data_IF_228119505585
#
_entry.id   IF_228119505585
#
_cell.length_a   1.000
_cell.length_b   1.000
_cell.length_c   1.000
_cell.angle_alpha   90.00
_cell.angle_beta   90.00
_cell.angle_gamma   90.00
#
_symmetry.space_group_name_H-M   'P 1'
#
loop_
_entity.id
_entity.type
_entity.pdbx_description
1 polymer ?
#
# COMPACT_ATOMS: atom_id res chain seq x y z
N UNK A 1 -12.67 15.17 3.69
CA UNK A 1 -12.89 14.61 2.99
C UNK A 1 -13.76 13.18 3.19
N UNK A 2 -15.31 12.92 2.46
CA UNK A 2 -15.62 11.77 2.89
C UNK A 2 -15.01 10.35 2.51
N UNK A 3 -14.56 9.60 3.19
CA UNK A 3 -13.99 8.36 3.40
C UNK A 3 -14.89 7.69 2.53
N UNK A 4 -15.46 7.82 1.38
CA UNK A 4 -16.18 6.38 0.64
C UNK A 4 -15.13 5.01 0.08
N UNK A 5 -15.59 4.05 0.23
CA UNK A 5 -14.90 2.92 -0.53
C UNK A 5 -14.86 3.10 -1.83
N UNK A 6 -13.74 2.85 -2.28
CA UNK A 6 -13.38 2.42 -4.36
C UNK A 6 -13.54 1.52 -4.48
N UNK A 7 -14.41 1.58 -5.28
CA UNK A 7 -15.11 0.18 -6.19
C UNK A 7 -14.28 0.49 -7.70
N UNK A 8 -13.42 -0.45 -8.45
CA UNK A 8 -13.17 -0.24 -9.23
C UNK A 8 -14.56 -0.30 -10.55
N UNK A 9 -13.56 -0.52 -11.99
CA UNK A 9 -14.60 -0.61 -13.20
C UNK A 9 -15.23 -2.30 -12.81
N UNK A 10 -14.41 -3.03 -12.70
CA UNK A 10 -14.28 -4.11 -12.40
C UNK A 10 -15.72 -4.68 -11.55
N UNK A 11 -15.88 -3.83 -10.85
CA UNK A 11 -17.06 -4.02 -9.74
C UNK A 11 -16.20 -4.73 -8.29
N UNK A 12 -14.65 -4.81 -8.41
CA UNK A 12 -14.06 -5.51 -7.23
C UNK A 12 -14.16 -3.78 -6.30
N UNK A 13 -14.03 -3.85 -4.99
CA UNK A 13 -13.71 -2.98 -3.98
C UNK A 13 -12.35 -3.43 -3.41
N UNK A 14 -11.60 -1.75 -3.75
CA UNK A 14 -9.87 -2.66 -4.00
C UNK A 14 -9.94 -1.04 -2.57
N UNK A 15 -10.58 -0.53 -1.91
CA UNK A 15 -10.14 0.53 -1.15
C UNK A 15 -11.58 0.72 0.51
N UNK A 16 -11.20 0.28 1.17
CA UNK A 16 -12.20 0.19 2.72
C UNK A 16 -11.26 1.06 3.44
N UNK A 17 -12.28 1.77 3.84
CA UNK A 17 -11.95 2.87 5.18
C UNK A 17 -12.34 2.27 6.49
N UNK A 18 -11.32 1.58 7.04
CA UNK A 18 -11.77 1.15 8.82
C UNK A 18 -11.91 2.44 9.67
N UNK A 19 -11.05 3.02 9.77
CA UNK A 19 -10.47 4.16 10.83
C UNK A 19 -9.60 5.39 9.90
N UNK A 20 -9.57 6.46 10.70
CA UNK A 20 -8.82 7.80 10.53
C UNK A 20 -7.20 6.99 9.81
N UNK A 21 -6.88 6.35 10.60
CA UNK A 21 -5.37 5.55 10.36
C UNK A 21 -5.60 4.15 9.96
N UNK A 22 -6.61 3.46 9.59
CA UNK A 22 -6.92 2.11 8.99
C UNK A 22 -7.45 1.95 7.87
N UNK A 23 -7.11 1.28 6.74
CA UNK A 23 -7.81 1.07 5.27
C UNK A 23 -6.90 -0.46 4.98
N UNK A 24 -8.38 -0.74 4.67
CA UNK A 24 -7.80 -2.35 3.54
C UNK A 24 -7.92 -1.88 2.51
N UNK A 25 -6.59 -2.21 1.95
CA UNK A 25 -6.40 -2.32 0.48
C UNK A 25 -5.86 -3.39 0.31
N UNK A 26 -7.21 -3.96 -1.16
CA UNK A 26 -7.30 -5.31 -1.10
C UNK A 26 -6.85 -5.31 -3.27
N UNK A 27 -5.18 -5.45 -3.28
CA UNK A 27 -4.46 -5.22 -3.99
C UNK A 27 -3.32 -6.61 -3.94
N UNK A 28 -2.73 -7.14 -4.85
CA UNK A 28 -2.20 -8.54 -4.93
C UNK A 28 -0.97 -8.30 -4.17
N UNK A 29 -0.36 -7.31 -4.57
CA UNK A 29 0.84 -6.87 -3.82
C UNK A 29 1.13 -6.16 -2.35
N UNK A 30 -0.28 -6.03 -1.76
CA UNK A 30 -0.21 -6.02 -0.67
C UNK A 30 -0.28 -7.42 0.85
N UNK A 31 0.40 -7.46 1.00
CA UNK A 31 0.61 -8.71 1.71
C UNK A 31 0.76 -8.36 3.30
N UNK A 32 -0.81 -8.09 3.48
CA UNK A 32 -0.46 -7.63 5.35
C UNK A 32 -1.73 -8.43 5.66
N UNK A 33 -2.24 -8.94 6.98
CA UNK A 33 -3.18 -10.01 7.58
C UNK A 33 -4.25 -9.01 7.47
N UNK A 34 -5.19 -10.14 6.07
CA UNK A 34 -6.34 -9.22 5.80
C UNK A 34 -6.10 -7.75 4.85
N UNK A 35 -5.20 -8.11 4.43
CA UNK A 35 -4.84 -6.11 3.54
C UNK A 35 -4.68 -5.04 3.99
N UNK A 36 -4.58 -5.11 5.56
CA UNK A 36 -5.14 -3.81 6.25
C UNK A 36 -3.65 -3.68 6.10
N UNK A 37 -3.79 -2.25 5.88
CA UNK A 37 -2.50 -0.76 6.11
C UNK A 37 -3.46 0.05 7.49
N UNK A 38 -1.99 0.47 8.07
CA UNK A 38 -2.76 0.97 9.50
C UNK A 38 -1.14 2.13 9.56
N UNK A 39 -1.36 3.05 10.09
CA UNK A 39 -0.77 4.50 10.38
C UNK A 39 0.16 4.44 11.45
N UNK A 40 1.93 4.56 11.76
CA UNK A 40 2.20 4.43 12.34
C UNK A 40 2.78 3.12 12.05
N UNK A 41 2.55 1.47 11.50
CA UNK A 41 2.74 0.43 11.62
C UNK A 41 4.12 0.47 10.68
N UNK A 42 5.65 -0.55 10.80
CA UNK A 42 6.44 -0.29 10.38
C UNK A 42 5.58 -1.54 9.01
N UNK A 43 6.70 -1.80 8.06
CA UNK A 43 6.19 -2.62 6.68
C UNK A 43 7.41 -2.97 6.02
N UNK A 44 7.30 -4.38 5.24
CA UNK A 44 8.27 -4.26 4.42
C UNK A 44 8.24 -4.29 2.84
N UNK A 45 9.17 -3.14 2.28
CA UNK A 45 8.76 -2.75 1.08
C UNK A 45 9.95 -3.74 0.20
N UNK A 46 9.58 -4.23 -0.81
CA UNK A 46 10.34 -4.65 -1.97
C UNK A 46 9.75 -3.66 -3.19
N UNK A 47 10.33 -3.23 -3.44
CA UNK A 47 10.76 -2.35 -5.35
C UNK A 47 11.55 -3.20 -6.17
N UNK A 48 10.69 -2.77 -7.27
CA UNK A 48 11.35 -3.65 -8.54
C UNK A 48 12.27 -2.34 -9.27
N UNK A 49 14.16 -2.21 -9.48
CA UNK A 49 14.24 -1.33 -10.08
C UNK A 49 15.08 -1.66 -11.47
N UNK A 50 15.57 -0.92 -12.10
CA UNK A 50 16.20 -1.18 -13.31
C UNK A 50 16.88 -2.40 -13.23
N UNK A 51 17.99 -2.35 -12.09
CA UNK A 51 18.74 -3.37 -11.86
C UNK A 51 18.04 -3.90 -10.51
N UNK A 52 18.10 -5.32 -10.34
CA UNK A 52 17.73 -5.77 -9.23
C UNK A 52 16.51 -5.37 -8.25
N UNK A 53 16.48 -5.29 -7.01
CA UNK A 53 15.01 -4.77 -6.19
C UNK A 53 15.75 -4.88 -5.09
N UNK A 54 15.14 -3.21 -4.22
CA UNK A 54 15.06 -3.01 -3.21
C UNK A 54 14.39 -3.45 -1.98
N UNK A 55 15.17 -3.78 -1.47
CA UNK A 55 13.81 -3.93 0.25
C UNK A 55 14.25 -2.87 1.18
N UNK A 56 13.38 -2.49 1.99
CA UNK A 56 13.53 -1.70 2.71
C UNK A 56 12.53 -1.18 3.67
N UNK A 57 12.90 -1.31 5.48
CA UNK A 57 11.81 -1.15 6.14
C UNK A 57 11.36 0.25 6.59
N UNK A 58 10.13 0.39 6.00
CA UNK A 58 9.28 1.41 6.35
C UNK A 58 8.26 1.57 6.78
N UNK A 59 7.71 2.95 7.60
CA UNK A 59 6.64 3.48 8.29
C UNK A 59 5.76 4.13 7.46
N UNK A 60 4.27 3.47 7.92
CA UNK A 60 3.28 4.08 7.01
C UNK A 60 2.59 5.81 7.86
N UNK A 61 2.94 6.79 6.90
CA UNK A 61 2.50 7.83 8.09
C UNK A 61 0.97 8.75 7.94
N UNK A 62 0.55 8.50 6.35
CA UNK A 62 -0.88 8.47 5.93
C UNK A 62 -1.06 7.87 4.56
N UNK A 63 -2.22 7.83 4.39
CA UNK A 63 -2.97 7.66 3.00
C UNK A 63 -4.10 8.59 2.42
N UNK A 64 -3.83 8.93 1.21
CA UNK A 64 -5.44 9.35 0.75
C UNK A 64 -5.27 8.87 -0.81
N UNK A 65 -6.58 8.80 -0.81
CA UNK A 65 -7.44 8.63 -2.58
C UNK A 65 -7.52 9.89 -3.65
N UNK A 66 -7.19 9.68 -4.47
CA UNK A 66 -7.74 11.04 -5.26
C UNK A 66 -7.80 10.66 -7.12
N UNK A 67 -8.98 10.38 -7.60
CA UNK A 67 -9.06 10.17 -9.00
C UNK A 67 -8.81 8.73 -9.63
N UNK A 68 -9.04 7.44 -8.18
CA UNK A 68 -8.83 6.32 -8.53
C UNK A 68 -7.14 5.79 -8.43
N UNK A 69 -6.37 6.93 -7.88
CA UNK A 69 -5.05 6.44 -7.21
C UNK A 69 -5.13 6.38 -5.53
N UNK A 70 -4.32 5.61 -5.21
CA UNK A 70 -4.00 5.59 -3.74
C UNK A 70 -2.47 6.21 -3.46
N UNK A 71 -2.17 7.11 -2.58
CA UNK A 71 -1.00 7.73 -2.37
C UNK A 71 -0.79 7.06 -1.08
N UNK A 72 0.78 6.44 -0.48
CA UNK A 72 0.33 6.13 0.74
C UNK A 72 2.18 6.96 1.27
N UNK A 73 1.51 7.94 2.07
CA UNK A 73 2.41 8.95 2.52
C UNK A 73 3.68 7.78 3.52
N UNK A 74 5.17 7.36 3.16
CA UNK A 74 5.69 6.50 4.13
C UNK A 74 7.14 7.13 4.51
N UNK A 75 7.88 6.52 5.15
CA UNK A 75 8.91 6.82 5.78
C UNK A 75 10.01 5.63 5.52
N UNK A 76 10.90 5.70 5.25
CA UNK A 76 12.42 4.88 5.15
C UNK A 76 13.21 4.88 6.50
N UNK A 77 13.05 3.75 7.46
CA UNK A 77 13.14 3.65 8.93
C UNK A 77 14.70 3.80 8.81
N UNK A 78 15.48 3.51 7.68
CA UNK A 78 16.76 3.28 8.01
C UNK A 78 17.70 4.98 7.64
N UNK A 79 17.06 5.51 6.76
CA UNK A 79 17.59 6.96 6.55
C UNK A 79 16.52 7.93 6.45
N UNK A 80 15.78 8.18 7.25
CA UNK A 80 14.30 8.89 7.55
C UNK A 80 13.93 9.33 6.45
N UNK A 81 14.09 8.93 5.33
CA UNK A 81 13.36 9.71 4.13
C UNK A 81 12.09 9.65 4.01
N UNK A 82 11.15 10.63 3.69
CA UNK A 82 9.84 10.89 3.04
C UNK A 82 9.72 10.59 1.54
N UNK A 83 8.73 9.94 1.38
CA UNK A 83 8.27 9.88 -0.21
C UNK A 83 6.67 9.08 -0.45
N UNK A 84 5.90 9.28 -1.40
CA UNK A 84 4.27 8.34 -1.50
C UNK A 84 5.11 7.02 -2.39
N UNK A 85 4.61 6.08 -2.00
CA UNK A 85 3.69 4.99 -2.82
C UNK A 85 2.67 5.39 -3.58
N UNK A 86 2.92 5.30 -4.86
CA UNK A 86 0.81 5.20 -5.49
C UNK A 86 0.79 4.40 -6.25
N UNK A 87 -0.71 3.77 -6.68
CA UNK A 87 -1.26 3.02 -7.20
C UNK A 87 -2.39 3.44 -8.15
N UNK A 88 -3.06 3.17 -9.50
CA UNK A 88 -3.88 3.26 -9.60
C UNK A 88 -4.86 2.42 -9.75
N UNK A 89 -5.77 2.43 -8.76
CA UNK A 89 -6.85 1.31 -8.12
C UNK A 89 -7.39 0.77 -9.10
N UNK A 90 -7.78 1.31 -10.71
CA UNK A 90 -8.45 0.80 -11.72
C UNK A 90 -7.51 -0.30 -12.32
N UNK A 91 -6.16 -0.46 -12.26
CA UNK A 91 -5.68 -1.59 -12.55
C UNK A 91 -6.02 -3.01 -12.04
N UNK A 92 -6.85 -3.83 -12.64
CA UNK A 92 -6.78 -5.47 -12.31
C UNK A 92 -5.88 -5.94 -12.54
N UNK A 93 -4.92 -5.68 -13.13
CA UNK A 93 -4.04 -6.74 -14.31
C UNK A 93 -2.69 -7.48 -13.47
N UNK A 94 -2.74 -8.93 -13.70
CA UNK A 94 -1.80 -9.73 -13.60
C UNK A 94 -0.53 -9.20 -13.70
N UNK A 95 -0.39 -8.87 -13.01
CA UNK A 95 1.84 -8.46 -12.27
C UNK A 95 2.52 -7.08 -13.07
N UNK A 96 1.70 -5.82 -13.06
CA UNK A 96 2.70 -5.01 -13.32
C UNK A 96 2.52 -4.07 -11.90
N UNK A 97 2.78 -4.35 -10.76
CA UNK A 97 3.33 -3.19 -9.85
C UNK A 97 4.64 -2.95 -9.65
N UNK A 98 5.26 -1.71 -8.97
CA UNK A 98 6.46 -1.59 -8.97
C UNK A 98 7.24 -1.22 -7.53
N UNK A 99 6.16 -1.85 -6.63
CA UNK A 99 6.52 -2.11 -5.31
C UNK A 99 5.42 -3.19 -4.96
N UNK A 100 5.76 -3.83 -3.72
CA UNK A 100 4.86 -4.39 -3.03
C UNK A 100 5.40 -3.61 -1.02
N UNK A 101 4.52 -4.07 -0.58
CA UNK A 101 4.27 -4.41 1.17
C UNK A 101 4.15 -5.12 1.74
N UNK A 102 4.70 -6.01 2.77
CA UNK A 102 4.46 -6.88 3.99
C UNK A 102 4.67 -6.68 5.13
N UNK A 103 3.33 -6.89 6.07
CA UNK A 103 3.98 -7.03 7.52
C UNK A 103 4.61 -8.39 8.07
N UNK A 104 5.40 -8.03 9.30
CA UNK A 104 5.97 -9.21 9.89
C UNK A 104 5.52 -10.42 9.91
N UNK A 105 3.90 -10.06 10.35
CA UNK A 105 2.87 -11.27 10.80
C UNK A 105 3.26 -12.35 9.43
N UNK A 106 2.45 -11.50 8.61
CA UNK A 106 2.06 -12.26 7.06
C UNK A 106 3.62 -13.18 6.62
N UNK A 107 4.98 -12.45 6.55
CA UNK A 107 6.35 -12.85 6.51
C UNK A 107 6.49 -14.36 7.47
N UNK A 108 5.99 -13.81 8.99
CA UNK A 108 6.57 -15.74 9.55
C UNK A 108 5.84 -16.37 9.98
N UNK A 109 4.62 -16.63 8.87
CA UNK A 109 3.38 -17.37 8.93
C UNK A 109 3.55 -18.29 7.69
#
# INVERSE_FOLDING_TARGET
>A
MKNEPYINAAGHQVLEYISDDSIILDLPFIMTTGKRLTVGMPYMKLEKKIIGEEIAAIRLLGFQDYQGIIYLNVQDLKTGKHYNLSYNMEIDSDGMWFWSLADIQTITT
#
